data_IF_171156402642
#
_entry.id   IF_171156402642
#
_cell.length_a   1.000
_cell.length_b   1.000
_cell.length_c   1.000
_cell.angle_alpha   90.00
_cell.angle_beta   90.00
_cell.angle_gamma   90.00
#
_symmetry.space_group_name_H-M   'P 1'
#
loop_
_entity.id
_entity.type
_entity.pdbx_description
1 polymer ?
#
# COMPACT_ATOMS: atom_id res chain seq x y z
N UNK A 1 -13.53 16.71 0.70
CA UNK A 1 -13.77 18.03 1.68
C UNK A 1 -12.78 18.42 2.26
N UNK A 2 -12.11 19.40 1.78
CA UNK A 2 -10.76 19.75 2.78
C UNK A 2 -10.90 19.96 4.17
N UNK A 3 -10.11 19.06 4.62
CA UNK A 3 -10.36 19.20 5.97
C UNK A 3 -8.42 19.88 6.53
N UNK A 4 -8.81 21.16 7.24
CA UNK A 4 -7.85 21.82 7.55
C UNK A 4 -6.78 21.23 8.22
N UNK A 5 -5.71 21.00 8.00
CA UNK A 5 -4.85 20.16 8.77
C UNK A 5 -4.52 20.90 10.37
N UNK A 6 -4.67 21.83 10.88
CA UNK A 6 -4.97 21.62 12.49
C UNK A 6 -6.47 20.84 13.24
N UNK A 7 -7.46 21.07 11.90
CA UNK A 7 -8.31 20.06 12.70
C UNK A 7 -8.02 18.69 12.31
N UNK A 8 -7.56 18.28 11.55
CA UNK A 8 -6.71 16.72 11.58
C UNK A 8 -6.49 16.15 12.33
N UNK A 9 -5.50 17.11 12.96
CA UNK A 9 -4.60 16.71 14.52
C UNK A 9 -5.27 16.89 15.28
N UNK A 10 -6.70 17.82 15.72
CA UNK A 10 -7.10 18.10 16.62
C UNK A 10 -8.10 16.50 16.58
N UNK A 11 -8.42 16.16 15.64
CA UNK A 11 -9.82 15.44 15.46
C UNK A 11 -9.04 13.95 15.48
N UNK A 12 -7.68 13.61 15.00
CA UNK A 12 -7.55 12.00 15.12
C UNK A 12 -6.07 11.77 15.72
N UNK A 13 -5.26 13.08 16.50
CA UNK A 13 -4.32 13.00 17.38
C UNK A 13 -4.88 13.42 19.13
N UNK A 14 -6.14 13.86 19.39
CA UNK A 14 -6.33 14.13 20.66
C UNK A 14 -6.61 12.82 21.18
N UNK A 15 -6.83 12.84 22.92
CA UNK A 15 -6.92 11.64 23.92
C UNK A 15 -7.95 10.76 23.24
N UNK A 16 -7.84 10.09 22.25
CA UNK A 16 -8.50 8.84 21.92
C UNK A 16 -8.41 7.70 22.05
N UNK A 17 -8.95 6.66 22.59
CA UNK A 17 -8.83 5.43 22.71
C UNK A 17 -8.34 4.89 20.95
N UNK A 18 -7.28 4.22 20.68
CA UNK A 18 -6.81 3.65 19.52
C UNK A 18 -8.19 2.57 19.06
N UNK A 19 -8.26 2.23 17.54
CA UNK A 19 -9.09 1.40 17.17
C UNK A 19 -10.15 2.14 16.81
N UNK A 20 -11.08 2.33 17.35
CA UNK A 20 -12.65 2.83 16.37
C UNK A 20 -12.83 4.61 16.18
N UNK A 21 -12.06 4.98 17.51
CA UNK A 21 -11.65 6.33 17.61
C UNK A 21 -11.13 6.87 16.39
N UNK A 22 -9.91 5.99 15.46
CA UNK A 22 -8.82 6.36 14.95
C UNK A 22 -8.57 5.84 14.19
N UNK A 23 -9.32 4.57 13.32
CA UNK A 23 -9.56 3.98 11.90
C UNK A 23 -9.02 4.48 11.19
N UNK A 24 -9.81 5.30 11.05
CA UNK A 24 -10.17 6.31 9.67
C UNK A 24 -9.15 7.46 9.79
N UNK A 25 -8.08 7.30 10.42
CA UNK A 25 -7.36 8.29 10.68
C UNK A 25 -5.96 8.87 9.94
N UNK A 26 -5.80 7.43 9.27
CA UNK A 26 -4.71 7.27 7.96
C UNK A 26 -4.56 8.20 6.94
N UNK A 27 -3.55 8.96 6.57
CA UNK A 27 -3.56 9.77 5.72
C UNK A 27 -2.53 9.31 4.82
N UNK A 28 -2.57 8.97 3.71
CA UNK A 28 -1.82 8.70 2.49
C UNK A 28 -1.32 10.11 1.66
N UNK A 29 0.16 10.89 1.80
CA UNK A 29 0.42 12.20 1.04
C UNK A 29 1.08 11.45 -0.06
N UNK A 30 0.59 11.96 -1.04
CA UNK A 30 1.40 11.74 -2.25
C UNK A 30 2.62 12.85 -2.14
N UNK A 31 3.85 11.94 -2.84
CA UNK A 31 5.33 12.81 -2.76
C UNK A 31 5.15 13.75 -3.48
N UNK A 32 4.85 13.23 -4.76
CA UNK A 32 4.72 13.48 -6.65
C UNK A 32 4.91 15.35 -6.16
N UNK A 33 4.23 15.91 -5.05
CA UNK A 33 4.73 17.60 -5.25
C UNK A 33 5.63 18.17 -4.54
N UNK A 34 6.33 17.01 -3.73
CA UNK A 34 7.14 17.69 -2.36
C UNK A 34 8.66 17.03 -2.75
N UNK A 35 8.83 15.99 -3.28
CA UNK A 35 10.22 15.24 -4.29
C UNK A 35 10.32 15.91 -5.92
N UNK A 36 11.67 16.12 -5.96
CA UNK A 36 11.86 16.48 -7.39
C UNK A 36 11.87 15.40 -8.17
N UNK A 37 11.43 15.58 -9.41
CA UNK A 37 11.03 14.87 -10.53
C UNK A 37 11.75 13.31 -10.45
N UNK A 38 13.11 13.38 -9.85
CA UNK A 38 13.78 12.57 -10.51
C UNK A 38 14.71 12.36 -8.96
N UNK A 39 14.65 10.82 -8.83
CA UNK A 39 15.26 10.74 -7.45
C UNK A 39 16.49 11.20 -7.40
N UNK A 40 17.20 11.51 -6.29
CA UNK A 40 18.47 10.99 -6.02
C UNK A 40 19.60 10.34 -6.79
N UNK A 41 20.15 10.14 -7.68
CA UNK A 41 21.23 9.33 -8.98
C UNK A 41 21.35 8.51 -7.97
N UNK A 42 21.76 8.45 -6.76
CA UNK A 42 22.37 7.13 -5.95
C UNK A 42 21.44 6.17 -5.62
N UNK A 43 19.82 6.86 -5.37
CA UNK A 43 18.65 5.99 -4.53
C UNK A 43 18.34 4.31 -5.70
N UNK A 44 18.82 4.88 -6.75
CA UNK A 44 18.75 3.56 -8.06
C UNK A 44 19.71 2.46 -7.33
N UNK A 45 20.61 2.81 -7.34
CA UNK A 45 21.84 2.12 -6.86
C UNK A 45 22.06 1.34 -5.78
N UNK A 46 21.32 2.14 -4.66
CA UNK A 46 21.30 1.42 -3.58
C UNK A 46 19.85 0.20 -3.78
N UNK A 47 19.10 0.69 -4.05
CA UNK A 47 17.61 -0.40 -4.56
C UNK A 47 18.08 -1.58 -5.30
N UNK A 48 18.86 -1.33 -6.29
CA UNK A 48 19.03 -2.52 -6.90
C UNK A 48 20.23 -3.63 -6.49
N UNK A 49 21.24 -2.93 -5.77
CA UNK A 49 21.99 -3.62 -4.64
C UNK A 49 21.27 -4.34 -4.01
N UNK A 50 20.06 -3.98 -2.58
CA UNK A 50 19.15 -4.72 -2.16
C UNK A 50 18.81 -5.62 -2.81
N UNK A 51 18.00 -5.37 -3.77
CA UNK A 51 17.41 -6.63 -5.01
C UNK A 51 17.94 -7.15 -4.77
N UNK A 52 19.45 -7.06 -5.52
CA UNK A 52 20.23 -8.19 -6.11
C UNK A 52 20.82 -8.85 -5.05
N UNK A 53 20.80 -8.65 -3.82
CA UNK A 53 21.19 -9.09 -2.51
C UNK A 53 20.22 -10.40 -2.19
N UNK A 54 19.01 -10.19 -2.47
CA UNK A 54 17.81 -10.76 -2.01
C UNK A 54 17.39 -11.69 -3.58
N UNK A 55 18.55 -12.22 -4.31
CA UNK A 55 18.09 -12.90 -5.02
C UNK A 55 17.45 -12.55 -6.61
N UNK A 56 16.59 -11.69 -6.45
CA UNK A 56 16.09 -11.16 -7.63
C UNK A 56 17.11 -10.66 -8.92
N UNK A 57 17.33 -11.84 -10.01
CA UNK A 57 18.41 -11.37 -11.08
C UNK A 57 17.47 -10.22 -11.69
N UNK A 58 17.99 -9.03 -11.48
CA UNK A 58 17.68 -8.05 -12.18
C UNK A 58 16.68 -7.91 -12.78
N UNK A 59 14.87 -7.65 -11.80
CA UNK A 59 13.61 -7.54 -11.84
C UNK A 59 13.49 -6.07 -12.57
N UNK A 60 14.22 -5.07 -12.43
CA UNK A 60 13.97 -3.79 -12.54
C UNK A 60 13.94 -3.88 -14.57
N UNK A 61 15.20 -4.46 -14.82
CA UNK A 61 15.42 -4.14 -16.36
C UNK A 61 14.47 -5.11 -17.03
N UNK A 62 13.72 -6.01 -16.50
CA UNK A 62 12.53 -7.21 -17.23
C UNK A 62 11.59 -6.43 -17.08
N UNK A 63 11.23 -5.72 -15.41
CA UNK A 63 10.18 -5.04 -15.45
C UNK A 63 9.80 -3.48 -15.99
N UNK A 64 11.02 -3.25 -15.94
CA UNK A 64 10.76 -1.63 -17.05
C UNK A 64 10.38 -1.77 -18.63
N UNK A 65 11.52 -3.00 -19.20
CA UNK A 65 11.24 -3.38 -20.64
C UNK A 65 9.75 -4.36 -20.64
N UNK A 66 9.60 -4.60 -19.42
CA UNK A 66 7.69 -5.33 -19.76
C UNK A 66 6.95 -4.24 -19.39
N UNK A 67 6.97 -3.26 -18.73
CA UNK A 67 6.33 -2.75 -18.40
C UNK A 67 6.39 -1.21 -19.88
N UNK A 68 7.24 -0.78 -20.43
CA UNK A 68 7.44 -0.16 -21.44
C UNK A 68 6.93 -0.76 -22.59
N UNK A 69 7.33 -2.62 -22.66
CA UNK A 69 6.36 -2.90 -23.76
C UNK A 69 4.62 -3.04 -23.51
N UNK A 70 4.62 -3.03 -22.19
CA UNK A 70 2.80 -3.47 -22.12
C UNK A 70 2.31 -2.12 -21.85
N UNK A 71 3.39 -1.24 -21.22
CA UNK A 71 2.96 0.31 -21.15
C UNK A 71 2.58 0.68 -22.77
N UNK A 72 3.27 0.39 -23.70
CA UNK A 72 3.17 1.43 -24.94
C UNK A 72 2.00 0.81 -25.81
N UNK A 73 2.05 -0.82 -25.91
CA UNK A 73 0.59 -1.71 -26.12
C UNK A 73 -0.63 -1.01 -25.44
N UNK A 74 -0.32 -1.10 -24.00
CA UNK A 74 -2.27 -0.85 -23.01
C UNK A 74 -1.62 0.73 -23.22
N UNK A 75 -1.13 1.71 -23.35
CA UNK A 75 -1.45 3.20 -23.30
C UNK A 75 -2.29 3.60 -24.56
N UNK A 76 -1.66 3.03 -25.24
CA UNK A 76 -3.01 3.47 -26.90
C UNK A 76 -4.46 2.74 -26.75
N UNK A 77 -4.67 1.74 -25.88
CA UNK A 77 -6.14 1.20 -25.33
C UNK A 77 -6.27 1.94 -24.42
N UNK A 78 -5.30 2.34 -23.29
CA UNK A 78 -6.06 3.03 -22.28
C UNK A 78 -6.39 4.76 -22.25
N UNK A 79 -5.47 5.05 -23.39
CA UNK A 79 -5.94 6.59 -24.16
C UNK A 79 -6.98 6.23 -24.91
N UNK A 80 -7.62 5.21 -25.97
CA UNK A 80 -8.81 4.93 -26.46
C UNK A 80 -9.84 5.01 -25.49
N UNK A 81 -9.91 4.42 -24.43
CA UNK A 81 -11.06 4.06 -23.21
C UNK A 81 -11.08 5.53 -22.24
N UNK A 82 -9.81 6.26 -21.99
CA UNK A 82 -10.07 7.90 -21.60
C UNK A 82 -10.77 8.55 -22.37
N UNK A 83 -10.30 8.52 -24.41
CA UNK A 83 -11.07 9.12 -24.57
C UNK A 83 -12.68 8.84 -24.88
N UNK A 84 -12.96 7.76 -24.59
CA UNK A 84 -14.33 6.99 -24.70
C UNK A 84 -15.07 7.62 -23.46
N UNK A 85 -14.19 7.65 -22.10
CA UNK A 85 -15.10 8.20 -21.26
C UNK A 85 -15.33 9.61 -20.99
N UNK A 86 -14.34 10.35 -21.77
CA UNK A 86 -14.05 11.57 -21.31
C UNK A 86 -14.68 12.32 -22.17
N UNK A 87 -14.94 11.73 -23.67
CA UNK A 87 -15.35 12.46 -25.09
C UNK A 87 -14.32 13.60 -25.04
N UNK A 88 -14.82 14.70 -25.66
CA UNK A 88 -13.85 15.85 -26.25
C UNK A 88 -13.69 16.83 -25.53
N UNK A 89 -13.96 16.72 -23.81
CA UNK A 89 -13.58 17.31 -22.63
C UNK A 89 -12.47 17.16 -22.09
N UNK A 90 -11.26 18.30 -22.69
CA UNK A 90 -10.08 18.26 -22.75
C UNK A 90 -9.67 18.25 -20.96
N UNK A 91 -10.66 18.88 -20.33
CA UNK A 91 -9.84 19.71 -18.79
C UNK A 91 -10.55 18.44 -17.79
N UNK A 92 -11.56 17.00 -18.15
CA UNK A 92 -11.82 15.70 -17.69
C UNK A 92 -10.98 14.99 -18.04
N UNK A 93 -10.37 14.88 -18.83
CA UNK A 93 -9.48 14.24 -19.81
C UNK A 93 -8.61 14.24 -19.16
N UNK A 94 -7.47 15.60 -19.00
CA UNK A 94 -6.39 16.11 -18.20
C UNK A 94 -6.41 15.31 -16.53
N UNK A 95 -7.83 16.01 -16.51
CA UNK A 95 -7.59 15.06 -14.48
C UNK A 95 -7.38 13.71 -14.56
N UNK A 96 -8.22 12.81 -15.54
CA UNK A 96 -8.41 11.66 -15.66
C UNK A 96 -6.69 10.66 -15.87
N UNK A 97 -6.46 11.09 -17.17
CA UNK A 97 -5.37 11.17 -17.39
C UNK A 97 -3.76 11.58 -16.01
N UNK A 98 -4.03 12.26 -15.48
CA UNK A 98 -3.61 13.04 -14.06
C UNK A 98 -3.64 11.59 -13.21
N UNK A 99 -4.94 11.29 -12.74
CA UNK A 99 -4.89 10.27 -11.88
C UNK A 99 -4.59 9.07 -12.14
N UNK A 100 -4.81 8.65 -13.22
CA UNK A 100 -4.17 7.32 -13.93
C UNK A 100 -2.76 7.36 -14.16
N UNK A 101 -1.70 9.13 -14.10
CA UNK A 101 0.00 8.89 -13.77
C UNK A 101 0.24 8.95 -12.05
N UNK A 102 -0.51 9.58 -11.43
CA UNK A 102 -0.38 9.72 -9.64
C UNK A 102 -0.81 8.73 -9.14
N UNK A 103 -1.77 6.96 -9.59
CA UNK A 103 -1.43 5.97 -9.51
C UNK A 103 0.06 5.47 -9.63
N UNK A 104 0.38 5.74 -10.47
CA UNK A 104 2.21 5.51 -10.95
C UNK A 104 2.80 5.86 -9.71
N UNK A 105 2.76 7.05 -9.21
CA UNK A 105 3.50 7.78 -8.50
C UNK A 105 3.81 6.96 -7.08
N UNK A 106 4.83 5.58 -7.09
CA UNK A 106 4.77 5.20 -6.08
C UNK A 106 5.38 5.30 -4.68
N UNK A 107 5.44 6.96 -4.33
CA UNK A 107 6.06 7.59 -3.18
C UNK A 107 5.20 7.95 -2.17
N UNK A 108 4.92 7.32 -1.15
CA UNK A 108 3.98 7.89 -0.24
C UNK A 108 4.16 8.27 1.03
N UNK A 109 4.17 9.45 1.65
CA UNK A 109 4.05 9.78 3.38
C UNK A 109 3.00 9.34 3.70
N UNK A 110 2.43 8.32 4.57
CA UNK A 110 1.63 7.98 5.45
C UNK A 110 1.66 8.37 6.70
N UNK A 111 0.99 8.69 7.83
CA UNK A 111 0.54 9.74 8.08
C UNK A 111 -0.41 9.47 9.00
N UNK A 112 -0.83 8.60 10.72
CA UNK A 112 -1.89 8.10 11.10
C UNK A 112 -1.34 8.27 12.42
N UNK A 113 -2.52 8.24 13.69
CA UNK A 113 -2.41 7.88 14.52
C UNK A 113 -2.66 6.43 14.85
N UNK A 114 -1.92 6.15 16.62
CA UNK A 114 -2.50 4.16 17.27
C UNK A 114 -3.40 4.44 16.61
N UNK A 115 -3.44 3.07 16.07
CA UNK A 115 -4.82 1.91 15.95
C UNK A 115 -5.71 2.62 13.99
N UNK A 116 -4.90 3.69 13.78
CA UNK A 116 -5.13 3.57 12.14
C UNK A 116 -4.20 2.70 11.48
N UNK A 117 -4.61 2.15 9.92
CA UNK A 117 -3.79 1.53 8.85
C UNK A 117 -4.56 1.46 7.39
N UNK A 118 -3.90 0.07 6.95
CA UNK A 118 -4.47 0.11 5.69
C UNK A 118 -5.40 -1.03 5.91
N UNK A 119 -6.16 -1.26 4.75
CA UNK A 119 -7.01 -2.26 4.55
C UNK A 119 -6.18 -3.71 4.25
N UNK A 120 -6.15 -4.88 4.61
CA UNK A 120 -5.93 -5.90 3.78
C UNK A 120 -6.25 -5.81 2.22
N UNK A 121 -4.84 -5.93 1.62
CA UNK A 121 -5.00 -5.23 -0.21
C UNK A 121 -3.61 -6.31 -0.85
N UNK A 122 -4.03 -6.90 -1.95
CA UNK A 122 -2.97 -7.61 -2.74
C UNK A 122 -2.45 -6.27 -3.31
N UNK A 123 -0.92 -6.70 -3.31
CA UNK A 123 -0.04 -5.71 -3.61
C UNK A 123 -0.69 -5.75 -5.39
N UNK A 124 -0.84 -4.60 -5.86
CA UNK A 124 -1.41 -4.45 -7.73
C UNK A 124 -0.37 -4.56 -8.28
N UNK A 125 -0.49 -6.26 -8.42
CA UNK A 125 0.18 -6.06 -10.17
C UNK A 125 1.98 -5.90 -10.44
N UNK A 126 2.52 -6.73 -9.68
CA UNK A 126 3.97 -7.49 -9.19
C UNK A 126 4.58 -6.25 -9.37
N UNK A 127 4.52 -5.61 -8.31
CA UNK A 127 5.33 -4.49 -7.40
C UNK A 127 6.10 -4.73 -6.46
N UNK A 128 7.59 -4.51 -5.63
CA UNK A 128 8.08 -4.74 -4.45
C UNK A 128 7.55 -3.32 -3.62
N UNK A 129 6.86 -3.50 -3.02
CA UNK A 129 6.67 -2.60 -1.85
C UNK A 129 8.04 -2.42 -0.68
N UNK A 130 8.39 -1.03 -0.72
CA UNK A 130 9.51 -0.53 0.16
C UNK A 130 8.88 0.15 1.36
N UNK A 131 8.67 -0.42 2.30
CA UNK A 131 8.23 1.09 3.58
C UNK A 131 9.50 1.05 4.35
N UNK A 132 9.55 2.41 4.97
CA UNK A 132 10.19 2.81 5.87
C UNK A 132 9.59 4.16 6.96
N UNK A 133 10.14 2.92 8.14
CA UNK A 133 8.84 3.76 9.21
C UNK A 133 10.20 4.76 9.90
N UNK A 134 9.68 6.03 9.69
CA UNK A 134 10.42 7.31 10.52
C UNK A 134 10.26 7.58 12.03
N UNK A 135 9.20 6.88 12.21
CA UNK A 135 8.62 7.44 13.65
C UNK A 135 7.32 6.52 13.78
N UNK A 136 6.93 6.26 15.46
CA UNK A 136 5.88 5.28 15.97
C UNK A 136 6.17 3.64 16.07
N UNK A 137 5.26 2.63 15.59
CA UNK A 137 5.49 1.45 15.73
C UNK A 137 4.45 0.87 14.68
N UNK A 138 4.47 0.04 13.94
CA UNK A 138 3.50 -0.54 12.68
C UNK A 138 3.36 -2.21 12.81
N UNK A 139 2.08 -2.58 13.06
CA UNK A 139 2.12 -4.65 13.23
C UNK A 139 1.78 -4.48 11.47
N UNK A 140 2.17 -5.51 11.03
CA UNK A 140 2.48 -5.80 9.50
C UNK A 140 1.59 -7.49 9.61
N UNK A 141 0.71 -7.21 8.58
CA UNK A 141 0.56 -8.87 8.06
C UNK A 141 1.12 -8.88 6.84
N UNK A 142 1.95 -9.93 6.51
CA UNK A 142 2.21 -10.80 5.22
C UNK A 142 1.65 -12.34 4.95
N UNK A 143 0.70 -11.84 4.02
CA UNK A 143 0.17 -13.23 3.14
C UNK A 143 0.85 -13.57 1.61
N UNK A 144 0.99 -15.05 2.30
CA UNK A 144 1.60 -15.15 0.44
C UNK A 144 -0.30 -15.33 -0.63
N UNK A 145 -0.31 -14.74 -1.72
CA UNK A 145 -1.40 -14.51 -2.49
C UNK A 145 -2.39 -15.93 -2.72
N UNK A 146 -1.40 -17.25 -2.85
CA UNK A 146 -2.12 -18.62 -2.71
C UNK A 146 -2.63 -18.82 -1.79
N UNK A 147 -1.98 -18.65 -0.53
CA UNK A 147 -2.53 -19.09 1.03
C UNK A 147 -4.15 -18.41 1.10
N UNK A 148 -3.70 -16.79 0.75
CA UNK A 148 -5.46 -16.05 1.13
C UNK A 148 -6.22 -16.59 -0.25
N UNK A 149 -5.67 -16.57 -1.45
CA UNK A 149 -7.02 -17.33 -2.42
C UNK A 149 -7.26 -19.11 -1.34
N UNK A 150 -6.41 -19.43 -1.23
CA UNK A 150 -6.94 -20.80 -0.74
C UNK A 150 -8.04 -20.35 0.72
N UNK A 151 -7.65 -19.38 1.09
CA UNK A 151 -8.57 -19.10 2.21
C UNK A 151 -9.89 -18.74 2.41
N UNK A 152 -10.28 -17.66 1.01
CA UNK A 152 -11.16 -16.82 0.69
C UNK A 152 -11.97 -17.59 -0.39
N UNK A 153 -11.70 -18.77 -0.75
CA UNK A 153 -13.04 -19.61 -1.28
C UNK A 153 -13.98 -19.99 -0.19
N UNK A 154 -13.67 -20.04 1.07
CA UNK A 154 -14.55 -20.51 2.09
C UNK A 154 -14.72 -19.29 2.87
N UNK A 155 -13.53 -18.23 3.68
CA UNK A 155 -13.49 -17.34 3.83
C UNK A 155 -14.07 -16.05 3.65
N UNK A 156 -15.23 -16.12 2.49
CA UNK A 156 -15.86 -14.76 2.04
C UNK A 156 -15.97 -13.27 3.13
N UNK A 157 -16.56 -14.29 3.98
CA UNK A 157 -17.32 -12.72 4.57
C UNK A 157 -16.21 -12.45 5.85
N UNK A 158 -15.27 -13.35 6.38
CA UNK A 158 -14.27 -12.99 6.79
C UNK A 158 -12.81 -12.18 6.42
N UNK A 159 -13.43 -11.66 4.89
CA UNK A 159 -12.36 -10.66 4.04
C UNK A 159 -13.18 -10.12 3.32
N UNK A 160 -14.43 -9.50 3.84
CA UNK A 160 -14.75 -8.09 3.51
C UNK A 160 -14.38 -7.07 3.92
N UNK A 161 -14.17 -5.90 3.23
CA UNK A 161 -14.03 -4.89 3.67
C UNK A 161 -13.86 -4.31 4.92
N UNK A 162 -12.83 -4.41 6.09
CA UNK A 162 -12.56 -3.62 7.39
C UNK A 162 -11.78 -2.86 7.40
N UNK A 163 -11.63 -2.16 8.76
CA UNK A 163 -10.42 -1.21 8.83
C UNK A 163 -9.23 -2.53 9.55
N UNK A 164 -8.31 -2.14 9.38
CA UNK A 164 -6.97 -2.84 9.56
C UNK A 164 -7.19 -2.94 11.00
N UNK A 165 -7.69 -1.96 12.34
CA UNK A 165 -8.09 -2.50 13.39
C UNK A 165 -8.97 -3.86 13.55
N UNK A 166 -10.40 -3.60 13.28
CA UNK A 166 -11.03 -4.50 13.01
C UNK A 166 -10.42 -6.02 12.39
N UNK A 167 -9.54 -5.60 11.29
CA UNK A 167 -8.67 -7.05 10.49
C UNK A 167 -8.03 -7.64 11.66
N UNK A 168 -7.01 -6.66 12.14
CA UNK A 168 -6.22 -7.64 13.85
C UNK A 168 -6.80 -8.10 14.43
N UNK A 169 -7.98 -7.41 15.26
CA UNK A 169 -8.53 -8.08 16.46
C UNK A 169 -9.69 -9.06 16.53
N UNK A 170 -10.40 -9.36 15.13
CA UNK A 170 -11.52 -9.90 14.47
C UNK A 170 -10.88 -10.97 13.91
N UNK A 171 -10.57 -10.73 12.39
CA UNK A 171 -10.86 -11.24 11.49
C UNK A 171 -9.68 -12.35 11.06
N UNK A 172 -8.18 -11.46 11.84
CA UNK A 172 -7.24 -12.75 11.69
C UNK A 172 -7.42 -13.81 12.59
N UNK A 173 -7.77 -13.47 13.95
CA UNK A 173 -8.46 -14.89 14.62
C UNK A 173 -8.99 -15.65 13.88
N UNK A 174 -10.43 -15.06 13.14
CA UNK A 174 -11.47 -16.22 12.63
C UNK A 174 -10.79 -16.82 11.78
N UNK A 175 -9.67 -16.13 10.60
CA UNK A 175 -9.02 -16.75 9.47
C UNK A 175 -7.98 -17.74 10.06
N UNK A 176 -7.26 -17.71 11.29
CA UNK A 176 -6.42 -18.88 11.78
C UNK A 176 -7.32 -19.80 12.42
N UNK A 177 -8.21 -19.88 13.00
CA UNK A 177 -9.52 -20.88 14.17
C UNK A 177 -9.81 -21.88 13.17
N UNK A 178 -10.84 -20.70 12.40
CA UNK A 178 -11.90 -21.68 11.44
C UNK A 178 -11.73 -21.89 10.28
N UNK A 179 -10.73 -21.41 9.46
CA UNK A 179 -10.54 -21.17 8.50
C UNK A 179 -9.13 -21.77 7.75
N UNK A 180 -8.22 -21.80 9.06
CA UNK A 180 -7.30 -22.70 9.12
C UNK A 180 -6.45 -21.88 8.11
N UNK A 181 -5.84 -20.84 8.63
CA UNK A 181 -4.68 -19.89 7.53
C UNK A 181 -3.48 -20.02 8.28
N UNK A 182 -2.57 -20.41 7.25
CA UNK A 182 -1.54 -21.13 8.01
C UNK A 182 0.21 -20.49 7.96
N UNK A 183 -0.14 -19.81 6.33
CA UNK A 183 0.88 -19.36 5.66
C UNK A 183 1.08 -18.20 6.06
N UNK A 184 1.67 -17.47 6.62
CA UNK A 184 1.57 -15.86 7.06
C UNK A 184 3.14 -15.59 8.22
N UNK A 185 3.49 -14.72 7.69
CA UNK A 185 4.23 -13.91 8.68
C UNK A 185 3.65 -12.44 9.21
N UNK A 186 3.79 -12.10 10.50
CA UNK A 186 3.26 -11.24 11.93
C UNK A 186 5.16 -10.42 11.85
N UNK A 187 4.94 -9.19 11.75
CA UNK A 187 6.26 -8.60 12.23
C UNK A 187 5.61 -7.21 12.64
N UNK A 188 6.66 -6.65 13.68
CA UNK A 188 6.42 -5.09 14.40
C UNK A 188 7.72 -4.52 13.90
N UNK A 189 7.14 -3.48 12.72
CA UNK A 189 8.24 -2.53 12.45
C UNK A 189 8.12 -1.20 13.48
N UNK A 190 9.87 -1.30 13.78
CA UNK A 190 10.06 -0.34 14.64
C UNK A 190 10.83 1.10 13.82
N UNK A 191 11.19 1.84 14.55
CA UNK A 191 11.81 3.26 13.42
C UNK A 191 13.31 3.37 13.26
N UNK A 192 13.55 3.28 11.73
CA UNK A 192 14.60 3.07 11.40
C UNK A 192 14.32 1.39 10.39
N UNK A 193 13.53 0.75 10.74
CA UNK A 193 13.54 -0.31 10.27
C UNK A 193 12.24 -0.14 9.05
N UNK A 194 13.49 -1.16 7.76
CA UNK A 194 12.61 -1.18 6.41
C UNK A 194 12.20 -2.06 6.39
N UNK A 195 10.73 -2.39 5.65
CA UNK A 195 9.92 -3.42 5.48
C UNK A 195 9.94 -3.41 4.01
N UNK A 196 10.71 -4.88 3.20
CA UNK A 196 10.20 -5.24 1.95
C UNK A 196 9.66 -6.23 1.93
N UNK A 197 8.09 -5.65 1.12
CA UNK A 197 7.46 -6.91 0.63
C UNK A 197 7.32 -7.07 -0.85
N UNK A 198 8.20 -8.57 -1.25
CA UNK A 198 8.29 -9.00 -2.33
C UNK A 198 6.64 -8.98 -3.00
N UNK A 199 6.95 -9.23 -4.22
CA UNK A 199 6.32 -9.46 -5.49
C UNK A 199 4.99 -10.92 -5.02
N UNK A 200 3.75 -10.88 -5.26
CA UNK A 200 3.17 -12.17 -5.21
C UNK A 200 2.66 -12.56 -3.69
N UNK A 201 2.65 -11.36 -3.28
CA UNK A 201 2.26 -11.23 -1.86
C UNK A 201 1.23 -10.29 -1.21
N UNK A 202 0.39 -10.55 -0.23
CA UNK A 202 -0.58 -9.67 0.24
C UNK A 202 -0.29 -8.84 1.69
N UNK A 203 -0.58 -7.91 1.93
CA UNK A 203 0.12 -7.20 3.05
C UNK A 203 -1.26 -5.94 3.87
N UNK A 204 -1.26 -6.44 5.30
CA UNK A 204 -2.29 -5.55 5.93
C UNK A 204 -1.33 -4.78 6.70
N UNK A 205 -1.01 -3.19 6.95
CA UNK A 205 -0.22 -2.45 7.75
C UNK A 205 -1.18 -1.90 8.42
N UNK A 206 -1.38 -1.58 10.42
CA UNK A 206 -1.30 -1.24 11.08
C UNK A 206 -0.82 -0.26 11.95
N UNK A 207 -0.94 0.65 12.71
CA UNK A 207 0.14 1.43 13.37
C UNK A 207 -0.55 1.24 14.91
N UNK A 208 0.52 0.17 15.38
CA UNK A 208 0.31 -0.30 16.39
C UNK A 208 0.31 0.82 17.90
N UNK A 209 -0.17 0.75 18.97
CA UNK A 209 -0.45 1.22 20.06
C UNK A 209 0.74 1.78 20.98
N UNK A 210 1.42 1.04 20.77
CA UNK A 210 2.75 0.69 21.93
C UNK A 210 2.63 -0.59 21.96
N UNK A 211 2.46 -1.82 20.96
CA UNK A 211 3.31 -3.59 22.03
C UNK A 211 4.23 -3.45 22.68
N UNK A 212 4.13 -3.65 23.86
CA UNK A 212 5.01 -4.14 24.49
C UNK A 212 5.01 -5.77 24.63
#
# INVERSE_FOLDING_TARGET
KEISFSNYLSKCFSNKLPGSGTENCEVDLPLKYWLPREPPSDFNSRYDNITAQLGEVNPWSRLMAWREHIFEAGWNDIMTIVESITGNDREEREDLIERLYTSRLHRRLVVGPSGSGEELRPNPMGETLVDSLLHGSRRWLIVPYSELLRVSESAKEALEPTTAFMFFEEKLVELREEFGLQAYHECQQQPGDVIVVPKGVTHDPSTAPNCL
#
